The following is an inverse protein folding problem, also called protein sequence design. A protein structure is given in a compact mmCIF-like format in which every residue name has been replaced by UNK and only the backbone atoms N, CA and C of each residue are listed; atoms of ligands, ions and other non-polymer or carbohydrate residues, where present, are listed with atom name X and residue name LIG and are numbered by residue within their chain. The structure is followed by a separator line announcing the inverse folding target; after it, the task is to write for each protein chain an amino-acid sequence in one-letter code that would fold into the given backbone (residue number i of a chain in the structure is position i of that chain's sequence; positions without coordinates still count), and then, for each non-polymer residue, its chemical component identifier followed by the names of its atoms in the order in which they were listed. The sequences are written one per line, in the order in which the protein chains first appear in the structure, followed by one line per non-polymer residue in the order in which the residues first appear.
data_IF_948753788950
#
_entry.id   IF_948753788950
#
_cell.length_a   1.000
_cell.length_b   1.000
_cell.length_c   1.000
_cell.angle_alpha   90.00
_cell.angle_beta   90.00
_cell.angle_gamma   90.00
#
_symmetry.space_group_name_H-M   'P 1'
#
loop_
_entity.id
_entity.type
_entity.pdbx_description
1 polymer ?
#
# COMPACT_ATOMS: atom_id res chain seq x y z
N UNK A 1 4.23 -24.42 13.80
CA UNK A 1 5.23 -23.19 13.39
C UNK A 1 5.13 -23.28 12.20
N UNK A 2 4.35 -22.00 11.29
CA UNK A 2 3.96 -22.08 10.09
C UNK A 2 5.52 -21.75 9.36
N UNK A 3 6.31 -22.38 7.94
CA UNK A 3 7.72 -22.32 7.73
C UNK A 3 8.14 -21.10 6.70
N UNK A 4 8.81 -20.32 6.97
CA UNK A 4 8.91 -19.32 6.09
C UNK A 4 9.11 -18.89 4.93
N UNK A 5 9.17 -17.82 4.38
CA UNK A 5 8.57 -17.32 3.02
C UNK A 5 9.51 -17.70 2.23
N UNK A 6 9.50 -18.14 0.95
CA UNK A 6 10.68 -18.93 -0.21
C UNK A 6 11.61 -17.47 -0.18
N UNK A 7 11.43 -16.44 -0.16
CA UNK A 7 12.04 -15.30 -0.17
C UNK A 7 12.78 -14.88 1.24
N UNK A 8 12.78 -15.61 2.23
CA UNK A 8 12.94 -14.83 3.40
C UNK A 8 14.54 -15.21 3.49
N UNK A 9 15.34 -13.86 3.75
CA UNK A 9 16.44 -13.72 3.59
C UNK A 9 17.66 -14.56 4.76
N UNK A 10 18.15 -15.64 4.98
CA UNK A 10 18.08 -16.20 5.97
C UNK A 10 19.81 -15.80 6.36
N UNK A 11 20.17 -15.09 5.69
CA UNK A 11 21.69 -13.96 6.00
C UNK A 11 21.35 -12.59 6.87
N UNK A 12 19.91 -12.37 7.35
CA UNK A 12 19.05 -11.14 7.98
C UNK A 12 20.29 -10.33 9.15
N UNK A 13 20.37 -11.38 9.99
CA UNK A 13 21.70 -11.09 10.96
C UNK A 13 22.57 -10.09 11.04
N UNK A 14 23.22 -10.03 9.48
CA UNK A 14 23.84 -8.40 8.59
C UNK A 14 23.14 -8.00 8.47
N UNK A 15 21.67 -8.18 8.88
CA UNK A 15 20.92 -7.19 8.14
C UNK A 15 20.66 -5.78 9.35
N UNK A 16 20.34 -4.40 8.91
CA UNK A 16 20.11 -3.16 9.74
C UNK A 16 18.77 -3.39 10.98
N UNK A 17 17.73 -4.51 10.77
CA UNK A 17 17.05 -4.82 11.01
C UNK A 17 16.01 -4.97 12.90
N UNK A 18 15.29 -4.57 13.15
CA UNK A 18 15.17 -5.16 14.99
C UNK A 18 15.14 -6.70 15.01
N UNK A 19 15.00 -6.86 13.90
CA UNK A 19 15.05 -8.86 14.01
C UNK A 19 16.50 -9.33 14.28
N UNK A 20 17.72 -8.52 14.28
CA UNK A 20 18.76 -9.17 14.11
C UNK A 20 19.33 -10.08 15.52
N UNK A 21 18.29 -10.11 16.72
CA UNK A 21 18.33 -11.28 17.70
C UNK A 21 17.42 -12.21 17.40
N UNK A 22 16.96 -12.03 16.92
CA UNK A 22 16.08 -13.14 16.67
C UNK A 22 16.55 -14.36 16.15
N UNK A 23 16.26 -15.87 16.41
CA UNK A 23 16.54 -17.24 15.43
C UNK A 23 15.48 -17.65 14.42
N UNK A 24 15.81 -18.34 13.79
CA UNK A 24 14.68 -19.45 12.83
C UNK A 24 13.25 -19.60 13.33
N UNK A 25 13.06 -20.29 14.96
CA UNK A 25 12.30 -20.48 15.34
C UNK A 25 11.47 -19.19 15.95
N UNK A 26 11.95 -17.95 16.37
CA UNK A 26 11.20 -16.72 16.87
C UNK A 26 10.91 -16.43 15.76
N UNK A 27 11.44 -16.28 14.15
CA UNK A 27 10.96 -15.59 13.38
C UNK A 27 9.37 -16.48 12.63
N UNK A 28 9.28 -17.92 12.30
CA UNK A 28 8.80 -18.77 12.67
C UNK A 28 7.22 -18.77 14.00
N UNK A 29 7.79 -18.48 14.88
CA UNK A 29 6.61 -17.63 15.55
C UNK A 29 6.07 -16.41 15.75
N UNK A 30 6.38 -15.37 15.28
CA UNK A 30 6.22 -14.15 14.70
C UNK A 30 5.16 -14.42 13.91
N UNK A 31 5.40 -15.07 12.29
CA UNK A 31 4.21 -15.77 11.64
C UNK A 31 3.08 -16.25 12.38
N UNK A 32 3.44 -17.33 13.33
CA UNK A 32 2.23 -18.05 13.51
C UNK A 32 1.66 -17.27 14.61
N UNK A 33 2.10 -16.21 15.44
CA UNK A 33 1.60 -15.61 15.87
C UNK A 33 0.75 -14.11 15.02
N UNK A 34 1.02 -14.20 14.30
CA UNK A 34 0.58 -13.16 12.99
C UNK A 34 -0.86 -13.68 12.53
N UNK A 35 -1.18 -15.08 12.41
CA UNK A 35 -1.80 -15.91 11.38
C UNK A 35 -3.03 -15.91 12.81
N UNK A 36 -2.35 -16.23 14.12
CA UNK A 36 -3.24 -16.25 15.04
C UNK A 36 -4.17 -15.42 15.30
N UNK A 37 -3.62 -14.21 15.33
CA UNK A 37 -4.29 -12.44 15.04
C UNK A 37 -5.59 -12.38 14.52
N UNK A 38 -5.29 -12.90 12.97
CA UNK A 38 -5.85 -12.69 11.69
C UNK A 38 -6.91 -13.70 11.80
N UNK A 39 -6.93 -14.91 12.54
CA UNK A 39 -8.05 -15.72 13.03
C UNK A 39 -8.89 -14.96 13.77
N UNK A 40 -8.60 -14.30 14.99
CA UNK A 40 -9.04 -13.86 16.01
C UNK A 40 -9.95 -12.50 15.57
N UNK A 41 -9.46 -12.34 14.71
CA UNK A 41 -10.53 -10.63 14.23
C UNK A 41 -11.17 -11.18 12.89
N UNK A 42 -10.78 -12.42 12.30
CA UNK A 42 -12.03 -12.72 11.30
C UNK A 42 -13.57 -13.04 12.03
N UNK A 43 -13.31 -13.75 13.18
CA UNK A 43 -14.14 -14.35 14.05
C UNK A 43 -15.15 -12.94 14.77
N UNK A 44 -14.39 -11.85 14.73
CA UNK A 44 -15.35 -10.98 15.49
C UNK A 44 -15.69 -9.93 14.11
N UNK A 45 -15.15 -9.81 12.93
CA UNK A 45 -15.67 -9.09 11.67
C UNK A 45 -16.89 -10.29 11.32
N UNK A 46 -17.06 -11.44 11.40
CA UNK A 46 -17.87 -12.39 10.98
C UNK A 46 -18.75 -12.24 12.05
N UNK A 47 -18.99 -12.17 13.39
CA UNK A 47 -20.33 -11.46 14.19
C UNK A 47 -20.61 -9.98 13.92
N UNK A 48 -19.87 -8.94 13.69
CA UNK A 48 -20.23 -7.85 13.25
C UNK A 48 -21.02 -7.82 12.06
N UNK A 49 -20.62 -8.39 10.86
CA UNK A 49 -21.50 -8.76 9.17
C UNK A 49 -22.54 -8.94 9.77
N UNK A 50 -22.21 -10.47 10.44
CA UNK A 50 -23.93 -11.32 11.03
C UNK A 50 -25.19 -10.70 11.72
N UNK A 51 -24.64 -9.75 12.34
CA UNK A 51 -25.68 -8.84 13.15
C UNK A 51 -25.94 -7.68 12.45
N UNK A 52 -25.45 -7.08 11.62
CA UNK A 52 -26.03 -6.52 10.44
C UNK A 52 -26.84 -7.39 9.57
N UNK A 53 -26.35 -8.22 9.06
CA UNK A 53 -27.21 -8.94 8.02
C UNK A 53 -28.49 -9.21 8.40
N UNK A 54 -28.56 -10.01 9.87
CA UNK A 54 -29.76 -10.58 10.19
C UNK A 54 -30.36 -9.17 11.20
N UNK A 55 -30.05 -7.61 11.04
CA UNK A 55 -30.48 -6.59 11.33
C UNK A 55 -31.75 -6.10 10.24
N UNK A 56 -32.46 -5.18 10.65
CA UNK A 56 -33.12 -4.70 9.89
C UNK A 56 -32.35 -3.29 8.32
N UNK A 57 -31.02 -3.37 8.60
CA UNK A 57 -30.58 -2.80 7.50
C UNK A 57 -29.87 -3.57 6.58
N UNK A 58 -29.89 -4.78 6.97
CA UNK A 58 -29.51 -5.96 6.02
C UNK A 58 -29.26 -5.69 4.28
N UNK A 59 -30.67 -5.23 3.46
CA UNK A 59 -30.78 -4.91 2.43
C UNK A 59 -30.01 -3.25 2.32
N UNK A 60 -29.47 -2.38 3.23
CA UNK A 60 -29.59 -1.27 2.63
C UNK A 60 -27.66 -0.83 3.41
N UNK A 61 -26.64 -2.00 3.53
CA UNK A 61 -25.69 -1.03 4.15
C UNK A 61 -24.41 -2.36 2.96
N UNK A 62 -23.43 -0.96 2.70
CA UNK A 62 -22.23 -1.51 2.09
C UNK A 62 -21.63 -2.19 3.22
N UNK A 63 -20.71 -3.18 3.11
CA UNK A 63 -19.91 -3.66 4.18
C UNK A 63 -18.25 -3.36 3.29
N UNK A 64 -17.42 -2.99 3.61
CA UNK A 64 -15.82 -2.73 2.39
C UNK A 64 -15.03 -3.07 4.07
N UNK A 65 -14.40 -4.28 3.77
CA UNK A 65 -12.78 -4.48 4.75
C UNK A 65 -11.97 -4.20 3.68
N UNK A 66 -11.32 -3.32 3.77
CA UNK A 66 -9.71 -3.36 3.85
C UNK A 66 -8.61 -3.30 5.47
N UNK A 67 -7.34 -3.56 4.89
CA UNK A 67 -6.52 -2.92 5.68
C UNK A 67 -5.74 -1.52 5.05
N UNK A 68 -5.15 -1.08 6.25
CA UNK A 68 -4.14 0.19 6.21
C UNK A 68 -2.97 0.11 5.67
N UNK A 69 -2.41 -1.40 5.94
CA UNK A 69 -1.03 -1.49 5.62
C UNK A 69 -0.83 -3.08 5.89
N UNK A 70 0.10 -3.76 4.79
CA UNK A 70 0.26 -5.45 5.08
C UNK A 70 1.16 -5.87 6.39
N UNK A 71 2.43 -6.48 6.74
CA UNK A 71 2.91 -7.21 7.14
C UNK A 71 4.12 -7.53 6.80
N UNK A 72 5.39 -7.16 7.10
CA UNK A 72 6.82 -7.86 6.71
C UNK A 72 6.91 -9.43 6.62
N UNK A 73 5.84 -9.97 7.21
CA UNK A 73 5.87 -11.68 7.70
C UNK A 73 6.55 -12.59 7.74
N UNK A 74 8.08 -11.80 7.47
CA UNK A 74 9.45 -12.54 7.51
C UNK A 74 9.90 -12.50 5.41
N UNK A 75 9.30 -12.36 4.58
CA UNK A 75 9.43 -11.62 3.75
C UNK A 75 10.54 -10.84 3.54
N UNK A 76 11.55 -11.08 2.37
CA UNK A 76 12.89 -9.87 2.74
C UNK A 76 13.52 -10.16 3.92
N UNK A 77 13.23 -10.82 5.06
CA UNK A 77 13.65 -11.11 6.35
C UNK A 77 13.10 -9.46 7.23
N UNK A 78 12.37 -9.12 6.41
CA UNK A 78 10.81 -8.10 7.10
C UNK A 78 10.37 -8.69 8.15
N UNK A 79 10.00 -7.12 9.23
CA UNK A 79 8.88 -7.71 9.62
C UNK A 79 8.13 -6.20 10.07
N UNK A 80 6.72 -6.37 10.77
CA UNK A 80 5.89 -4.97 10.66
C UNK A 80 5.54 -4.27 9.16
N UNK A 81 6.19 -2.64 9.12
CA UNK A 81 5.42 -2.25 8.21
C UNK A 81 6.89 -1.15 7.60
N UNK A 82 6.60 0.28 7.07
CA UNK A 82 7.75 1.11 6.54
C UNK A 82 8.23 0.57 5.39
N UNK A 83 8.12 -0.33 4.78
CA UNK A 83 8.60 -0.46 3.20
C UNK A 83 7.72 -0.74 2.12
N UNK A 84 7.77 -0.89 0.71
CA UNK A 84 6.80 -0.59 0.19
C UNK A 84 6.80 -1.91 -1.06
N UNK A 85 7.01 -2.78 -0.67
CA UNK A 85 7.46 -4.55 -1.36
C UNK A 85 5.64 -4.89 -1.02
N UNK A 86 5.18 -5.77 -1.89
CA UNK A 86 3.87 -6.22 -1.58
C UNK A 86 3.11 -7.03 -0.44
N UNK A 87 3.62 -7.71 0.45
CA UNK A 87 3.51 -7.57 1.26
C UNK A 87 2.92 -6.72 2.85
N UNK A 88 3.57 -5.27 2.46
CA UNK A 88 3.45 -4.27 3.14
C UNK A 88 2.92 -3.14 2.57
N UNK A 89 2.46 -2.88 0.93
CA UNK A 89 2.02 -2.03 0.54
C UNK A 89 0.47 -2.63 -0.23
N UNK A 90 0.47 -4.05 -0.76
CA UNK A 90 -0.91 -4.29 -0.97
C UNK A 90 -1.85 -5.05 -0.29
N UNK A 91 -3.13 -4.40 0.12
CA UNK A 91 -3.71 -4.87 1.19
C UNK A 91 -5.02 -5.68 0.63
N UNK A 92 -5.67 -6.36 1.69
CA UNK A 92 -7.05 -7.06 1.05
C UNK A 92 -8.01 -5.58 1.04
N UNK A 93 -8.85 -5.92 -0.15
CA UNK A 93 -9.88 -4.83 -0.59
C UNK A 93 -11.35 -5.46 -0.51
N UNK A 94 -12.38 -6.11 0.29
CA UNK A 94 -13.43 -7.30 0.10
C UNK A 94 -14.72 -6.09 0.06
N UNK A 95 -16.14 -6.04 -0.81
CA UNK A 95 -16.51 -5.31 -0.70
C UNK A 95 -18.13 -6.28 -0.98
N UNK A 96 -19.12 -6.27 0.03
CA UNK A 96 -20.22 -6.72 0.24
C UNK A 96 -21.50 -5.87 0.04
N UNK A 97 -22.52 -5.81 -1.19
CA UNK A 97 -23.85 -5.34 -1.04
C UNK A 97 -24.59 -6.57 -2.06
N UNK A 98 -25.08 -7.08 -1.11
CA UNK A 98 -26.09 -8.17 -1.59
C UNK A 98 -27.33 -7.87 -2.51
N UNK A 99 -27.45 -8.03 -3.66
CA UNK A 99 -28.15 -7.97 -4.88
C UNK A 99 -27.87 -6.36 -5.51
N UNK A 100 -26.89 -5.58 -4.88
CA UNK A 100 -26.68 -4.39 -5.31
C UNK A 100 -24.90 -4.41 -6.26
N UNK A 101 -24.42 -5.43 -4.98
CA UNK A 101 -22.90 -5.68 -6.09
C UNK A 101 -22.74 -6.90 -6.38
N UNK A 102 -21.79 -7.43 -7.35
CA UNK A 102 -21.70 -8.68 -7.93
C UNK A 102 -20.92 -9.17 -6.71
N UNK A 103 -21.44 -10.48 -6.72
CA UNK A 103 -20.90 -11.67 -5.59
C UNK A 103 -20.43 -12.73 -6.10
N UNK A 104 -18.92 -12.73 -5.98
CA UNK A 104 -17.95 -14.16 -6.35
C UNK A 104 -17.07 -13.33 -7.09
N UNK A 105 -17.12 -12.58 -7.24
CA UNK A 105 -15.80 -11.57 -8.41
C UNK A 105 -14.97 -11.62 -7.82
N UNK A 106 -13.67 -11.51 -8.43
CA UNK A 106 -12.20 -11.40 -8.12
C UNK A 106 -11.85 -10.55 -9.29
N UNK A 107 -11.71 -9.31 -9.06
CA UNK A 107 -11.20 -7.67 -9.93
C UNK A 107 -9.57 -8.21 -10.15
N UNK A 108 -9.45 -8.55 -10.86
CA UNK A 108 -7.97 -8.74 -11.05
C UNK A 108 -7.08 -7.73 -12.08
N UNK A 109 -7.83 -7.42 -12.88
CA UNK A 109 -7.31 -6.15 -14.19
C UNK A 109 -7.39 -4.81 -13.65
N UNK A 110 -8.31 -4.19 -12.32
CA UNK A 110 -8.45 -3.00 -11.92
C UNK A 110 -7.10 -2.44 -10.73
N UNK A 111 -6.56 -1.42 -10.48
CA UNK A 111 -5.92 -1.13 -9.86
C UNK A 111 -6.13 0.26 -8.78
N UNK A 112 -6.77 -0.27 -7.34
CA UNK A 112 -7.52 0.47 -6.53
C UNK A 112 -6.23 1.26 -5.38
N UNK A 113 -7.12 2.13 -5.26
CA UNK A 113 -5.51 2.59 -3.89
C UNK A 113 -6.62 2.78 -2.48
N UNK A 114 -5.90 3.06 -1.68
CA UNK A 114 -6.74 3.07 -0.24
C UNK A 114 -7.62 4.81 -0.24
N UNK A 115 -7.08 5.73 -1.18
CA UNK A 115 -7.86 7.28 -0.78
C UNK A 115 -8.67 7.05 -1.75
N UNK A 116 -9.29 5.58 -2.93
CA UNK A 116 -10.25 5.99 -3.01
C UNK A 116 -11.58 5.46 -2.24
N UNK A 117 -11.05 5.08 -0.44
CA UNK A 117 -12.33 4.28 0.11
C UNK A 117 -13.64 5.73 0.26
N UNK A 118 -13.14 6.90 1.03
CA UNK A 118 -13.81 8.06 0.84
C UNK A 118 -14.51 8.55 -0.42
N UNK A 119 -14.07 8.37 -1.64
CA UNK A 119 -14.32 9.03 -2.94
C UNK A 119 -15.85 7.86 -2.95
N UNK A 120 -15.35 6.82 -2.67
CA UNK A 120 -16.65 5.12 -3.29
C UNK A 120 -17.83 5.45 -2.27
N UNK A 121 -17.41 6.00 -0.88
CA UNK A 121 -18.24 6.12 0.54
C UNK A 121 -19.38 7.39 0.24
N UNK A 122 -18.47 8.34 -0.46
CA UNK A 122 -19.67 9.54 -0.95
C UNK A 122 -20.41 9.26 -1.94
N UNK A 123 -19.76 8.61 -2.87
CA UNK A 123 -20.40 8.32 -4.36
C UNK A 123 -21.69 7.71 -4.17
N UNK A 124 -22.01 6.08 -3.24
CA UNK A 124 -22.93 5.82 -2.88
C UNK A 124 -23.67 6.16 -1.41
N UNK A 125 -23.19 7.55 -1.05
CA UNK A 125 -23.84 7.95 0.11
C UNK A 125 -24.91 9.12 -0.83
N UNK A 126 -24.80 9.10 -1.92
CA UNK A 126 -25.29 10.67 -2.90
C UNK A 126 -24.39 12.10 -2.12
N UNK A 127 -23.27 11.71 -1.86
CA UNK A 127 -22.98 13.00 -0.90
C UNK A 127 -21.59 13.34 -2.22
N UNK A 128 -21.91 14.97 -1.97
CA UNK A 128 -21.12 15.77 -3.53
C UNK A 128 -19.58 15.22 -3.39
N UNK A 129 -18.52 15.64 -4.38
CA UNK A 129 -17.15 14.94 -5.08
C UNK A 129 -16.35 15.76 -3.73
N UNK A 130 -15.30 15.22 -3.29
CA UNK A 130 -14.42 16.27 -2.53
C UNK A 130 -13.94 16.72 -3.26
N UNK A 131 -13.69 18.30 -3.29
CA UNK A 131 -12.96 18.90 -4.26
C UNK A 131 -11.60 18.69 -4.16
N UNK A 132 -11.31 18.48 -3.10
CA UNK A 132 -9.52 18.17 -2.89
C UNK A 132 -8.75 16.96 -2.83
N UNK A 133 -9.58 15.79 -3.06
CA UNK A 133 -9.61 14.33 -3.28
C UNK A 133 -9.02 13.96 -4.65
N UNK A 134 -8.44 14.76 -5.64
CA UNK A 134 -8.63 14.85 -7.22
C UNK A 134 -7.72 13.41 -7.36
N UNK A 135 -6.85 12.64 -6.67
CA UNK A 135 -6.14 11.38 -6.84
C UNK A 135 -7.66 9.76 -6.52
N UNK A 136 -8.43 10.50 -6.27
CA UNK A 136 -9.68 9.47 -5.45
C UNK A 136 -10.40 9.05 -6.32
N UNK A 137 -10.60 7.63 -7.02
CA UNK A 137 -11.62 7.34 -7.85
C UNK A 137 -13.10 6.46 -7.21
N UNK A 138 -14.09 6.42 -7.52
CA UNK A 138 -15.00 6.05 -6.91
C UNK A 138 -15.01 4.35 -7.80
N UNK A 139 -14.71 3.45 -6.55
CA UNK A 139 -15.15 2.22 -6.97
C UNK A 139 -16.19 1.83 -7.50
N UNK A 140 -17.25 2.53 -7.60
CA UNK A 140 -18.35 1.89 -7.93
C UNK A 140 -19.19 1.70 -8.75
N UNK A 141 -18.51 2.27 -9.77
CA UNK A 141 -18.79 1.73 -11.30
C UNK A 141 -17.86 0.36 -11.74
N UNK A 142 -16.85 -0.25 -10.95
CA UNK A 142 -16.22 -1.25 -11.25
C UNK A 142 -17.40 -2.31 -10.34
N UNK A 143 -17.80 -1.59 -9.28
CA UNK A 143 -18.68 -2.77 -8.61
C UNK A 143 -20.26 -2.97 -8.68
N UNK A 144 -20.63 -1.68 -9.29
CA UNK A 144 -21.62 -2.25 -10.43
C UNK A 144 -21.45 -2.94 -11.99
N UNK A 145 -20.28 -3.10 -12.47
CA UNK A 145 -19.96 -4.01 -13.51
C UNK A 145 -19.60 -2.83 -14.64
N UNK A 146 -19.91 -1.93 -14.54
CA UNK A 146 -19.92 -0.63 -15.85
C UNK A 146 -18.30 -1.01 -16.40
N UNK A 147 -17.92 -0.63 -18.30
CA UNK A 147 -17.07 -0.45 -18.38
C UNK A 147 -16.71 0.80 -18.58
N UNK A 148 -15.47 1.18 -17.89
CA UNK A 148 -14.68 2.71 -17.89
C UNK A 148 -13.31 2.39 -18.01
N UNK A 149 -12.69 3.89 -18.26
CA UNK A 149 -11.52 3.94 -18.38
C UNK A 149 -10.89 4.33 -16.86
N UNK A 150 -10.00 3.53 -16.62
CA UNK A 150 -9.59 3.18 -15.38
C UNK A 150 -8.15 3.57 -15.23
N UNK A 151 -7.30 3.55 -14.15
CA UNK A 151 -5.75 4.08 -13.75
C UNK A 151 -5.27 2.99 -14.44
N UNK A 152 -3.88 3.32 -15.27
CA UNK A 152 -2.83 2.25 -15.34
C UNK A 152 -1.85 1.85 -13.97
N UNK A 153 -1.66 3.31 -13.53
CA UNK A 153 -1.09 2.76 -12.30
C UNK A 153 -1.35 3.72 -11.12
N UNK A 154 -1.07 2.82 -10.06
CA UNK A 154 -0.83 3.61 -8.27
C UNK A 154 0.43 3.70 -7.60
N UNK A 155 0.23 4.93 -6.85
CA UNK A 155 1.23 5.34 -6.19
C UNK A 155 1.08 5.15 -4.54
N UNK A 156 2.30 5.17 -3.64
CA UNK A 156 2.37 4.39 -2.18
C UNK A 156 3.35 4.71 -1.47
N UNK A 157 3.70 5.78 -0.96
CA UNK A 157 4.38 6.50 -0.15
C UNK A 157 5.01 6.29 1.14
N UNK A 158 6.35 6.17 1.67
CA UNK A 158 6.73 5.77 3.37
C UNK A 158 7.62 6.77 3.55
N UNK A 159 7.32 7.12 5.24
CA UNK A 159 8.97 7.67 5.69
C UNK A 159 9.04 6.92 6.88
N UNK A 160 7.89 5.61 7.22
CA UNK A 160 8.18 5.06 8.87
C UNK A 160 9.23 4.48 8.26
N UNK A 161 10.15 3.86 7.37
CA UNK A 161 11.66 3.24 6.81
C UNK A 161 12.03 4.35 5.77
N UNK A 162 13.11 4.26 5.40
CA UNK A 162 14.05 5.41 4.63
C UNK A 162 12.52 5.92 3.64
N UNK A 163 12.73 7.29 3.22
CA UNK A 163 11.58 8.23 2.06
C UNK A 163 11.52 7.55 1.10
N UNK A 164 10.50 7.10 0.56
CA UNK A 164 10.07 6.46 -0.91
C UNK A 164 9.01 6.37 -1.14
N UNK A 165 8.97 6.23 -2.33
CA UNK A 165 7.64 6.46 -3.13
C UNK A 165 7.54 4.87 -4.12
N UNK A 166 6.53 4.36 -4.28
CA UNK A 166 6.56 3.02 -4.94
C UNK A 166 5.59 3.25 -6.03
N UNK A 167 5.51 3.66 -7.47
CA UNK A 167 4.94 3.22 -8.72
C UNK A 167 4.42 1.96 -9.27
N UNK A 168 3.24 1.40 -9.42
CA UNK A 168 3.07 0.12 -9.74
C UNK A 168 1.85 0.00 -10.52
N UNK A 169 2.32 -0.52 -11.80
CA UNK A 169 1.55 -0.63 -12.62
C UNK A 169 0.99 -2.56 -13.00
N UNK A 170 0.35 -2.83 -14.10
CA UNK A 170 0.04 -4.14 -13.66
C UNK A 170 0.99 -5.15 -14.07
N UNK A 171 1.97 -4.87 -14.12
CA UNK A 171 3.38 -5.85 -14.36
C UNK A 171 4.40 -5.38 -13.94
N UNK A 172 5.26 -4.27 -13.57
CA UNK A 172 6.00 -3.43 -12.76
C UNK A 172 5.46 -2.31 -11.62
N UNK A 173 6.63 -2.82 -10.63
CA UNK A 173 7.31 -1.97 -9.68
C UNK A 173 7.92 -0.99 -9.84
N UNK A 174 7.81 -0.16 -9.43
CA UNK A 174 9.31 0.73 -9.18
C UNK A 174 9.40 1.03 -7.78
N UNK A 175 10.41 0.64 -6.74
CA UNK A 175 10.43 1.57 -5.62
C UNK A 175 11.58 2.67 -5.51
N UNK A 176 10.88 4.36 -5.63
CA UNK A 176 11.76 5.15 -5.30
C UNK A 176 12.36 5.73 -4.53
N UNK A 177 13.82 5.69 -4.21
CA UNK A 177 14.25 6.48 -3.10
C UNK A 177 14.91 8.22 -3.98
N UNK A 178 15.46 9.09 -3.50
CA UNK A 178 15.97 10.10 -3.51
C UNK A 178 17.28 9.80 -3.97
N UNK A 179 18.04 8.58 -4.17
CA UNK A 179 18.93 8.75 -4.48
C UNK A 179 19.24 7.46 -5.54
N UNK A 180 18.11 6.34 -5.69
CA UNK A 180 17.83 4.80 -6.09
C UNK A 180 16.74 4.90 -6.77
N UNK A 181 16.54 4.02 -7.43
CA UNK A 181 14.87 3.32 -7.93
C UNK A 181 15.46 1.54 -7.62
N UNK A 182 14.93 0.80 -7.30
CA UNK A 182 14.33 -0.77 -7.73
C UNK A 182 13.23 -1.04 -8.41
N UNK A 183 13.44 -2.12 -8.95
CA UNK A 183 12.33 -2.24 -10.18
C UNK A 183 12.35 -3.63 -10.03
N UNK A 184 10.84 -4.09 -10.03
CA UNK A 184 10.61 -5.81 -10.17
C UNK A 184 9.92 -6.07 -11.27
N UNK A 185 9.79 -6.75 -11.99
CA UNK A 185 8.62 -7.66 -12.75
C UNK A 185 7.31 -8.19 -11.95
N UNK A 186 6.18 -7.75 -11.44
CA UNK A 186 5.30 -7.96 -10.50
C UNK A 186 4.61 -9.44 -11.12
N UNK A 187 4.89 -9.79 -11.95
CA UNK A 187 4.10 -10.72 -12.84
C UNK A 187 4.68 -11.83 -13.38
N UNK A 188 6.04 -11.78 -13.45
CA UNK A 188 6.84 -13.08 -13.27
C UNK A 188 7.64 -13.22 -11.84
N UNK A 189 7.66 -12.24 -10.92
CA UNK A 189 8.69 -12.46 -10.25
C UNK A 189 7.59 -11.35 -8.92
N UNK A 190 6.63 -12.04 -8.70
CA UNK A 190 5.39 -11.46 -7.18
C UNK A 190 6.44 -11.27 -6.12
N UNK A 191 7.09 -11.83 -5.58
CA UNK A 191 7.80 -12.17 -4.67
C UNK A 191 8.92 -10.93 -4.34
N UNK A 192 9.33 -9.89 -5.88
CA UNK A 192 10.02 -9.07 -5.61
C UNK A 192 11.39 -9.11 -5.08
N UNK A 193 11.88 -10.55 -5.76
CA UNK A 193 13.47 -11.35 -5.48
C UNK A 193 14.50 -10.68 -6.19
N UNK A 194 14.16 -10.10 -7.73
CA UNK A 194 15.07 -9.94 -8.11
C UNK A 194 14.73 -8.50 -8.49
N UNK A 195 15.68 -7.49 -8.46
CA UNK A 195 15.72 -6.30 -8.74
C UNK A 195 16.59 -5.66 -10.17
N UNK A 196 15.98 -5.52 -11.44
CA UNK A 196 16.11 -5.18 -12.49
C UNK A 196 16.56 -3.14 -13.00
N UNK A 197 16.21 -2.91 -11.69
CA UNK A 197 16.58 -1.22 -12.01
C UNK A 197 18.41 -0.92 -12.76
N UNK A 198 19.15 -1.54 -12.59
CA UNK A 198 20.48 -1.49 -13.69
C UNK A 198 20.43 -2.46 -14.75
N UNK A 199 19.42 -2.88 -14.98
CA UNK A 199 19.51 -3.99 -16.54
C UNK A 199 19.36 -2.66 -17.84
N UNK A 200 19.85 -2.79 -18.68
CA UNK A 200 19.21 -1.54 -19.64
C UNK A 200 18.08 -1.74 -20.30
N UNK A 201 17.54 -3.25 -20.47
CA UNK A 201 16.11 -3.62 -21.12
C UNK A 201 15.12 -3.30 -20.39
N UNK A 202 15.35 -2.55 -19.30
CA UNK A 202 14.04 -1.83 -18.59
C UNK A 202 14.16 -0.46 -18.15
N UNK A 203 15.19 0.19 -18.74
CA UNK A 203 15.33 1.54 -18.73
C UNK A 203 13.78 2.54 -19.41
N UNK A 204 12.81 1.55 -20.19
CA UNK A 204 12.03 2.53 -20.44
C UNK A 204 11.36 2.29 -19.69
N UNK A 205 11.01 1.42 -18.95
CA UNK A 205 10.03 1.21 -17.66
C UNK A 205 10.32 1.60 -16.63
N UNK A 206 11.63 2.18 -16.43
CA UNK A 206 12.23 3.06 -15.21
C UNK A 206 12.00 4.48 -15.59
N UNK A 207 11.89 4.81 -16.57
CA UNK A 207 11.81 6.21 -17.45
C UNK A 207 10.03 6.45 -17.20
N UNK A 208 9.20 5.44 -17.77
CA UNK A 208 7.89 5.63 -17.63
C UNK A 208 7.49 5.43 -16.26
N UNK A 209 7.95 4.94 -14.93
CA UNK A 209 7.18 4.98 -13.62
C UNK A 209 7.49 6.21 -13.53
N UNK A 210 9.21 6.99 -13.47
CA UNK A 210 9.65 7.79 -13.15
C UNK A 210 8.84 8.91 -13.30
N UNK A 211 8.19 9.22 -14.76
CA UNK A 211 7.42 10.32 -15.51
C UNK A 211 6.02 9.99 -14.48
N UNK A 212 5.25 8.77 -14.21
CA UNK A 212 3.87 8.50 -13.33
C UNK A 212 4.17 9.15 -12.11
N UNK A 213 5.50 8.77 -11.77
CA UNK A 213 5.72 9.56 -10.40
C UNK A 213 5.60 10.72 -10.54
N UNK A 214 6.43 11.50 -11.51
CA UNK A 214 6.33 13.04 -11.79
C UNK A 214 5.12 13.87 -11.71
N UNK A 215 3.96 13.14 -12.72
CA UNK A 215 2.59 13.05 -12.69
C UNK A 215 1.77 13.13 -11.47
N UNK A 216 2.02 12.03 -10.67
CA UNK A 216 1.08 11.70 -9.48
C UNK A 216 1.35 13.14 -8.02
N UNK A 217 2.81 13.56 -8.18
CA UNK A 217 3.22 14.82 -7.38
C UNK A 217 2.52 16.06 -8.09
N UNK A 218 2.55 15.72 -9.41
CA UNK A 218 1.97 17.52 -10.00
C UNK A 218 0.41 17.73 -9.68
N UNK A 219 -0.22 16.85 -9.07
CA UNK A 219 -1.62 16.70 -8.59
C UNK A 219 -1.87 17.09 -7.37
N UNK A 220 -1.18 16.27 -6.50
CA UNK A 220 -1.27 16.65 -4.76
C UNK A 220 -0.68 18.16 -5.07
N UNK A 221 -2.28 18.77 -3.85
CA UNK A 221 -2.05 20.29 -3.06
C UNK A 221 -1.07 19.85 -1.74
N UNK A 222 0.31 20.32 -1.77
CA UNK A 222 0.81 20.43 -0.73
C UNK A 222 0.85 21.51 0.34
N UNK A 223 0.01 21.12 1.24
CA UNK A 223 -0.28 22.28 2.51
C UNK A 223 0.78 22.55 2.98
N UNK A 224 0.88 24.08 3.37
CA UNK A 224 2.21 24.46 4.27
C UNK A 224 2.85 23.56 5.49
N UNK A 225 4.00 23.63 5.65
CA UNK A 225 4.04 23.24 7.00
C UNK A 225 3.53 23.63 8.01
N UNK A 226 3.58 23.02 9.34
CA UNK A 226 4.01 22.91 10.50
C UNK A 226 4.82 24.36 10.96
N UNK A 227 3.83 25.71 11.70
CA UNK A 227 4.61 26.76 12.07
C UNK A 227 5.64 26.22 13.21
N UNK A 228 5.27 25.19 13.84
CA UNK A 228 6.13 25.05 15.26
C UNK A 228 6.97 23.61 14.32
N UNK A 229 8.22 23.27 14.38
CA UNK A 229 8.87 22.16 14.22
C UNK A 229 8.68 21.20 14.73
N UNK A 230 7.78 20.18 14.17
CA UNK A 230 7.64 19.00 14.47
C UNK A 230 8.97 18.31 15.32
N UNK A 231 9.33 18.39 16.01
CA UNK A 231 10.11 17.66 16.67
C UNK A 231 9.43 16.11 17.21
N UNK A 232 9.07 14.94 16.47
CA UNK A 232 8.87 14.03 16.26
C UNK A 232 9.28 12.61 17.57
N UNK A 233 9.55 13.28 18.46
CA UNK A 233 10.22 11.85 19.28
C UNK A 233 9.90 10.61 19.07
N UNK A 234 9.95 10.03 17.75
CA UNK A 234 9.68 8.52 17.49
C UNK A 234 10.77 8.04 18.14
N UNK A 235 10.31 7.38 19.60
CA UNK A 235 11.58 6.27 19.92
C UNK A 235 13.24 6.07 20.31
N UNK A 236 13.01 8.18 20.66
CA UNK A 236 14.55 7.91 21.31
C UNK A 236 15.77 8.32 20.14
N UNK A 237 15.00 8.65 19.24
CA UNK A 237 16.15 8.67 17.98
C UNK A 237 15.73 9.94 17.50
N UNK A 238 16.58 11.25 17.28
CA UNK A 238 16.32 12.66 17.18
C UNK A 238 16.18 12.49 15.46
N UNK A 239 15.31 12.71 14.89
CA UNK A 239 15.25 12.96 12.91
C UNK A 239 16.33 14.40 13.43
N UNK A 240 17.35 14.50 13.04
CA UNK A 240 18.00 15.74 12.86
C UNK A 240 17.53 16.77 11.33
N UNK A 241 16.85 16.23 10.38
CA UNK A 241 16.01 16.87 9.92
C UNK A 241 13.80 16.36 9.89
N UNK A 242 13.54 17.71 9.59
CA UNK A 242 12.33 18.22 9.21
C UNK A 242 11.45 16.95 8.12
N UNK A 243 11.38 15.63 8.80
CA UNK A 243 10.75 15.06 7.60
C UNK A 243 9.69 15.33 6.33
N UNK A 244 8.87 16.31 7.22
CA UNK A 244 8.03 16.90 5.99
C UNK A 244 8.67 17.86 5.20
N UNK A 245 9.59 18.87 5.51
CA UNK A 245 10.51 19.38 4.67
C UNK A 245 11.14 17.98 3.99
N UNK A 246 11.63 17.39 4.05
CA UNK A 246 12.67 15.84 3.08
C UNK A 246 11.93 16.07 2.03
N UNK A 247 10.17 15.43 2.69
CA UNK A 247 9.21 15.36 1.32
C UNK A 247 9.24 16.15 0.58
N UNK A 248 8.42 17.28 1.04
CA UNK A 248 8.57 18.54 -0.19
C UNK A 248 9.62 18.93 -0.65
N UNK A 249 10.84 18.86 -0.38
CA UNK A 249 12.06 19.39 -0.98
C UNK A 249 11.99 17.71 -2.25
N UNK A 250 11.49 16.89 -1.63
CA UNK A 250 11.72 15.75 -2.89
C UNK A 250 10.73 15.97 -4.09
N UNK A 251 9.60 16.05 -3.90
CA UNK A 251 8.66 16.68 -4.36
C UNK A 251 9.21 17.81 -5.35
N UNK A 252 9.37 18.56 -5.10
CA UNK A 252 9.62 20.65 -5.74
C UNK A 252 10.89 19.51 -6.76
N UNK A 253 11.93 18.74 -6.63
CA UNK A 253 13.01 18.06 -6.77
C UNK A 253 12.24 16.87 -8.17
N UNK A 254 11.28 16.16 -8.20
CA UNK A 254 10.93 15.26 -9.00
C UNK A 254 9.99 16.41 -10.30
N UNK A 255 9.37 17.08 -9.45
CA UNK A 255 8.79 18.14 -10.27
C UNK A 255 9.28 18.54 -11.11
N UNK A 256 10.46 19.39 -10.95
CA UNK A 256 12.00 20.39 -11.62
C UNK A 256 12.24 19.07 -12.59
N UNK A 257 12.19 17.48 -12.83
CA UNK A 257 12.89 16.87 -13.57
C UNK A 257 12.52 16.82 -15.30
N UNK A 258 13.68 16.97 -15.81
CA UNK A 258 13.08 17.35 -17.65
C UNK A 258 12.63 16.15 -18.26
#
# INVERSE_FOLDING_TARGET
MPPLPTNFDYNYKESRTKIRTWNLRDCRYYIYSYYRMCEMVDAEIGRVYDAVRNGPHSGNTLFILMSDHGDGLGFHAKVSKGYLEEEASRVPAVVSWPGKVAQGVRDTRHLVSGVDIAATICDYAGAPPMPKATLARSWRPLLEGKEIPWRDYVVCETSVGPLSACVRDLQFKSIIYPDRTRLYDIKNDPLETKDLADDPKYAAVRKRHRENFREHVSQIEIYPGPAKRLTAQVRGRRLSANLYKAYVNWYEQVKAES
#
